data_IF_281162622194
#
_entry.id   IF_281162622194
#
_cell.length_a   1.000
_cell.length_b   1.000
_cell.length_c   1.000
_cell.angle_alpha   90.00
_cell.angle_beta   90.00
_cell.angle_gamma   90.00
#
_symmetry.space_group_name_H-M   'P 1'
#
loop_
_entity.id
_entity.type
_entity.pdbx_description
1 polymer ?
#
# COMPACT_ATOMS: atom_id res chain seq x y z
N UNK A 1 7.60 -12.74 15.83
CA UNK A 1 7.83 -12.27 14.19
C UNK A 1 9.25 -13.01 14.04
N UNK A 2 10.01 -13.16 12.41
CA UNK A 2 11.07 -14.19 12.37
C UNK A 2 11.93 -13.11 12.05
N UNK A 3 13.10 -13.03 12.61
CA UNK A 3 14.47 -12.30 12.71
C UNK A 3 14.94 -11.96 11.30
N UNK A 4 14.63 -12.64 10.51
CA UNK A 4 15.16 -12.40 8.92
C UNK A 4 13.82 -11.15 8.31
N UNK A 5 12.85 -11.16 8.99
CA UNK A 5 11.61 -9.58 8.85
C UNK A 5 11.80 -8.84 9.02
N UNK A 6 12.51 -8.42 10.77
CA UNK A 6 12.71 -7.26 11.52
C UNK A 6 13.96 -6.92 10.78
N UNK A 7 15.06 -7.33 10.39
CA UNK A 7 16.25 -6.44 9.46
C UNK A 7 15.46 -6.04 7.74
N UNK A 8 14.41 -6.16 7.20
CA UNK A 8 13.79 -6.28 5.76
C UNK A 8 13.40 -5.00 6.45
N UNK A 9 12.36 -4.48 7.66
CA UNK A 9 11.72 -3.51 7.63
C UNK A 9 12.50 -2.04 8.28
N UNK A 10 13.96 -2.90 8.98
CA UNK A 10 14.68 -1.49 9.40
C UNK A 10 15.47 -0.80 8.10
N UNK A 11 15.63 -1.76 6.66
CA UNK A 11 16.17 -0.82 5.64
C UNK A 11 14.87 -0.33 4.94
N UNK A 12 13.34 -0.08 5.02
CA UNK A 12 12.55 0.54 4.32
C UNK A 12 12.32 1.92 4.89
N UNK A 13 13.32 1.84 6.22
CA UNK A 13 13.07 3.33 6.52
C UNK A 13 13.09 4.76 5.83
N UNK A 14 14.03 4.63 4.96
CA UNK A 14 14.59 5.78 4.56
C UNK A 14 13.31 6.12 2.92
N UNK A 15 12.86 5.31 2.33
CA UNK A 15 12.79 5.51 1.11
C UNK A 15 10.65 6.01 1.18
N UNK A 16 10.41 7.52 0.12
CA UNK A 16 9.24 8.11 0.25
C UNK A 16 8.65 7.05 -1.00
N UNK A 17 9.17 6.21 -1.24
CA UNK A 17 8.24 5.26 -2.58
C UNK A 17 7.91 4.43 -1.43
N UNK A 18 6.42 4.70 -1.72
CA UNK A 18 5.54 3.26 -0.71
C UNK A 18 3.95 3.56 -0.65
N UNK A 19 4.07 4.63 0.02
CA UNK A 19 2.46 4.79 0.09
C UNK A 19 1.20 4.25 -0.39
N UNK A 20 1.29 4.37 -1.89
CA UNK A 20 0.57 3.35 -2.10
C UNK A 20 0.68 1.76 -2.36
N UNK A 21 1.58 1.39 -2.19
CA UNK A 21 1.42 -0.04 -1.68
C UNK A 21 1.37 -0.54 -0.18
N UNK A 22 1.42 0.28 0.50
CA UNK A 22 0.90 0.17 1.51
C UNK A 22 -0.58 0.36 1.97
N UNK A 23 -1.08 1.18 0.89
CA UNK A 23 -2.55 1.68 0.94
C UNK A 23 -2.84 0.04 -0.04
N UNK A 24 -2.28 -0.07 -0.71
CA UNK A 24 -2.83 -1.52 -1.70
C UNK A 24 -2.60 -2.59 -0.87
N UNK A 25 -1.40 -3.00 0.12
CA UNK A 25 -1.63 -4.48 0.95
C UNK A 25 -2.59 -3.65 2.13
N UNK A 26 -3.22 -3.08 2.75
CA UNK A 26 -4.01 -2.11 3.66
C UNK A 26 -5.40 -2.51 3.11
N UNK A 27 -5.81 -2.84 1.70
CA UNK A 27 -6.65 -2.56 1.00
C UNK A 27 -7.22 -4.49 0.94
N UNK A 28 -5.50 -5.19 0.61
CA UNK A 28 -5.90 -6.75 0.04
C UNK A 28 -5.69 -7.49 1.26
N UNK A 29 -5.44 -6.71 2.40
CA UNK A 29 -5.57 -7.16 3.95
C UNK A 29 -6.66 -7.56 4.41
N UNK A 30 -7.95 -6.73 3.89
CA UNK A 30 -9.25 -7.02 4.12
C UNK A 30 -9.98 -8.14 3.36
N UNK A 31 -9.66 -8.07 2.03
CA UNK A 31 -10.70 -8.68 1.23
C UNK A 31 -9.30 -8.85 -0.70
N UNK A 32 -9.70 -9.53 -0.89
CA UNK A 32 -9.33 -9.97 -2.10
C UNK A 32 -9.54 -9.17 -3.22
N UNK A 33 -9.15 -8.32 -4.39
CA UNK A 33 -9.55 -7.25 -4.92
C UNK A 33 -9.00 -7.21 -6.39
N UNK A 34 -9.85 -6.54 -7.46
CA UNK A 34 -9.49 -6.27 -8.66
C UNK A 34 -9.07 -5.04 -9.03
N UNK A 35 -8.55 -5.07 -10.07
CA UNK A 35 -7.94 -3.31 -10.29
C UNK A 35 -8.94 -1.80 -10.08
N UNK A 36 -10.23 -2.11 -10.19
CA UNK A 36 -11.26 -1.33 -9.98
C UNK A 36 -11.96 -0.65 -8.90
N UNK A 37 -11.99 -2.16 -7.74
CA UNK A 37 -12.48 -1.71 -6.50
C UNK A 37 -10.94 -1.24 -5.55
N UNK A 38 -10.21 -1.75 -6.04
CA UNK A 38 -8.76 -1.14 -5.23
C UNK A 38 -8.62 0.18 -5.45
N UNK A 39 -9.35 0.53 -7.06
CA UNK A 39 -8.69 2.32 -6.85
C UNK A 39 -9.85 3.06 -6.47
N UNK A 40 -11.26 2.71 -6.20
CA UNK A 40 -12.33 3.34 -5.02
C UNK A 40 -11.85 3.24 -4.26
N UNK A 41 -11.05 2.22 -3.26
CA UNK A 41 -10.93 1.90 -2.46
C UNK A 41 -9.35 2.73 -1.47
N UNK A 42 -9.02 3.13 -2.72
CA UNK A 42 -7.40 4.32 -3.13
C UNK A 42 -7.91 5.49 -2.51
N UNK A 43 -9.49 6.05 -3.26
CA UNK A 43 -9.76 7.37 -3.13
C UNK A 43 -9.96 7.86 -1.08
N UNK A 44 -10.26 6.54 -0.79
CA UNK A 44 -10.32 6.62 0.94
C UNK A 44 -9.02 7.17 2.03
N UNK A 45 -7.89 6.83 1.09
CA UNK A 45 -6.50 7.34 1.42
C UNK A 45 -5.72 9.00 0.85
N UNK A 46 -6.73 9.24 0.40
CA UNK A 46 -6.86 11.00 -0.14
C UNK A 46 -5.68 11.22 -1.92
N UNK A 47 -6.40 9.51 -2.79
CA UNK A 47 -5.71 9.57 -4.07
C UNK A 47 -7.11 10.29 -5.06
N UNK A 48 -6.71 11.48 -5.69
CA UNK A 48 -7.48 11.87 -6.62
C UNK A 48 -7.70 10.66 -7.93
N UNK A 49 -9.18 10.65 -7.86
CA UNK A 49 -9.37 9.69 -8.85
C UNK A 49 -8.96 10.18 -10.55
N UNK A 50 -8.81 11.20 -10.73
CA UNK A 50 -8.28 12.05 -11.32
C UNK A 50 -6.47 12.08 -11.51
N UNK A 51 -6.42 11.63 -10.71
CA UNK A 51 -4.53 11.62 -10.47
C UNK A 51 -3.88 10.15 -10.77
N UNK A 52 -4.84 9.12 -9.84
CA UNK A 52 -4.78 7.82 -10.41
C UNK A 52 -5.39 7.42 -11.10
N UNK A 53 -4.00 7.02 -12.12
CA UNK A 53 -4.22 6.24 -13.38
C UNK A 53 -4.14 5.39 -13.13
N UNK A 54 -5.00 4.28 -14.15
CA UNK A 54 -5.23 2.83 -13.95
C UNK A 54 -3.86 2.00 -14.45
N UNK A 55 -3.20 2.68 -14.93
CA UNK A 55 -1.51 2.14 -15.58
C UNK A 55 -0.51 2.52 -14.47
N UNK A 56 -0.79 3.06 -13.58
CA UNK A 56 0.37 3.12 -12.31
C UNK A 56 -0.34 2.54 -11.25
N UNK A 57 -1.28 1.91 -11.34
CA UNK A 57 -1.86 1.19 -10.21
C UNK A 57 -1.55 -0.37 -10.40
N UNK A 58 -1.79 -0.90 -12.18
CA UNK A 58 -1.16 -1.78 -12.80
C UNK A 58 0.28 -2.08 -12.49
N UNK A 59 1.16 -1.33 -12.58
CA UNK A 59 2.25 -1.18 -12.81
C UNK A 59 3.08 -1.49 -11.14
N UNK A 60 2.63 -1.02 -10.34
CA UNK A 60 2.65 -1.00 -8.52
C UNK A 60 1.92 -2.24 -8.57
N UNK A 61 0.81 -3.08 -9.08
CA UNK A 61 1.02 -4.44 -8.93
C UNK A 61 1.51 -5.33 -8.67
N UNK A 62 1.83 -5.59 -10.11
CA UNK A 62 2.63 -6.36 -10.91
C UNK A 62 4.38 -5.77 -10.36
N UNK A 63 4.98 -4.71 -9.66
CA UNK A 63 5.83 -4.67 -9.23
C UNK A 63 5.87 -5.45 -7.25
N UNK A 64 4.49 -5.57 -6.76
CA UNK A 64 4.18 -6.04 -5.33
C UNK A 64 4.30 -7.58 -5.78
N UNK A 65 3.49 -8.02 -6.83
CA UNK A 65 3.47 -9.77 -7.31
C UNK A 65 4.80 -9.94 -7.48
N UNK A 66 5.97 -8.96 -8.46
CA UNK A 66 7.59 -10.02 -8.33
C UNK A 66 8.15 -9.77 -7.02
N UNK A 67 7.79 -8.75 -6.31
CA UNK A 67 8.46 -8.80 -5.02
C UNK A 67 7.35 -9.85 -4.09
N UNK A 68 6.64 -10.49 -4.53
CA UNK A 68 6.38 -11.62 -3.56
C UNK A 68 5.19 -11.46 -2.42
N UNK A 69 4.84 -9.88 -2.45
CA UNK A 69 4.02 -8.71 -1.52
C UNK A 69 2.70 -9.28 -1.61
N UNK A 70 2.32 -9.74 -3.03
CA UNK A 70 0.55 -9.69 -3.31
C UNK A 70 1.29 -11.39 -4.41
N UNK A 71 0.00 -12.27 -5.14
CA UNK A 71 0.05 -12.96 -5.87
C UNK A 71 -1.14 -12.72 -6.61
N UNK A 72 -1.82 -13.37 -7.54
CA UNK A 72 -2.89 -12.86 -8.55
C UNK A 72 -3.01 -13.95 -8.63
N UNK A 73 -4.61 -14.10 -9.61
CA UNK A 73 -5.24 -15.55 -9.73
C UNK A 73 -6.54 -14.67 -10.97
N UNK A 74 -7.45 -15.50 -11.69
CA UNK A 74 -8.04 -15.12 -12.98
C UNK A 74 -9.29 -16.04 -12.53
N UNK A 75 -10.35 -14.48 -11.79
CA UNK A 75 -11.52 -14.89 -11.91
C UNK A 75 -12.12 -14.88 -13.06
N UNK A 76 -12.96 -16.20 -13.02
CA UNK A 76 -14.03 -16.00 -14.15
C UNK A 76 -15.06 -15.56 -14.12
N UNK A 77 -15.99 -14.90 -14.58
CA UNK A 77 -17.20 -13.92 -14.01
C UNK A 77 -18.00 -14.99 -14.97
N UNK A 78 -19.26 -15.18 -14.38
CA UNK A 78 -19.93 -16.39 -15.21
C UNK A 78 -20.88 -15.91 -16.57
N UNK A 79 -20.51 -14.84 -17.02
CA UNK A 79 -21.03 -14.44 -18.23
C UNK A 79 -20.03 -12.95 -18.87
N UNK A 80 -18.59 -12.92 -18.02
CA UNK A 80 -18.06 -11.74 -18.16
C UNK A 80 -16.50 -11.60 -18.55
N UNK A 81 -15.64 -10.44 -18.98
CA UNK A 81 -14.48 -10.87 -19.22
C UNK A 81 -13.70 -11.35 -17.68
N UNK A 82 -12.51 -11.73 -18.25
CA UNK A 82 -11.84 -12.10 -17.39
C UNK A 82 -11.22 -11.68 -16.28
N UNK A 83 -11.25 -11.31 -14.85
CA UNK A 83 -10.62 -10.28 -14.32
C UNK A 83 -9.65 -10.74 -13.31
N UNK A 84 -8.44 -10.01 -13.20
CA UNK A 84 -6.96 -10.40 -12.56
C UNK A 84 -7.69 -9.97 -11.05
N UNK A 85 -7.44 -10.71 -10.26
CA UNK A 85 -7.98 -11.02 -8.64
C UNK A 85 -6.41 -10.85 -8.14
N UNK A 86 -6.05 -9.74 -7.33
CA UNK A 86 -4.86 -9.96 -6.60
C UNK A 86 -5.09 -10.49 -4.87
N UNK A 87 -4.71 -10.88 -4.14
CA UNK A 87 -4.35 -11.31 -3.06
C UNK A 87 -3.37 -11.03 -2.06
N UNK A 88 -3.23 -11.14 -0.87
CA UNK A 88 -2.24 -10.04 -0.01
C UNK A 88 -1.48 -11.70 0.34
N UNK A 89 -0.12 -11.75 0.17
CA UNK A 89 0.38 -12.86 0.94
C UNK A 89 0.84 -12.50 2.17
N UNK A 90 1.31 -13.94 3.33
CA UNK A 90 2.16 -13.45 4.02
C UNK A 90 3.31 -12.50 4.09
N UNK A 91 4.17 -12.54 3.12
CA UNK A 91 5.16 -11.53 3.11
C UNK A 91 4.55 -10.40 2.96
N UNK A 92 3.46 -10.05 2.25
CA UNK A 92 2.86 -8.82 2.33
C UNK A 92 2.45 -8.43 3.69
N UNK A 93 1.98 -9.25 4.58
CA UNK A 93 1.36 -8.72 5.25
C UNK A 93 2.18 -8.21 6.72
N UNK A 94 3.46 -9.47 6.10
CA UNK A 94 4.56 -8.69 7.12
C UNK A 94 5.54 -7.53 7.31
N UNK A 95 5.13 -6.66 5.75
CA UNK A 95 5.72 -5.91 4.67
C UNK A 95 4.51 -4.56 5.13
N UNK A 96 3.65 -4.79 5.65
CA UNK A 96 2.72 -3.74 6.16
C UNK A 96 2.57 -3.37 7.55
N UNK A 97 2.53 -4.97 8.68
CA UNK A 97 2.78 -4.12 10.06
C UNK A 97 4.09 -3.36 10.03
N UNK A 98 5.35 -3.55 9.41
CA UNK A 98 6.88 -2.81 9.34
C UNK A 98 6.21 -1.35 8.65
N UNK A 99 5.57 -1.39 8.08
CA UNK A 99 5.01 0.09 7.63
C UNK A 99 4.19 0.58 8.54
N UNK A 100 3.59 0.07 8.95
CA UNK A 100 2.54 0.74 10.07
C UNK A 100 3.39 1.20 11.46
N UNK A 101 4.27 0.63 11.84
CA UNK A 101 4.80 1.05 12.58
C UNK A 101 5.79 2.09 12.27
N UNK A 102 6.29 2.27 11.09
CA UNK A 102 7.11 3.44 10.09
C UNK A 102 6.28 4.94 10.09
N UNK A 103 4.40 4.36 9.73
CA UNK A 103 3.98 5.75 9.57
C UNK A 103 3.66 6.32 11.05
N UNK A 104 3.80 5.47 11.97
CA UNK A 104 3.39 6.03 13.73
C UNK A 104 4.59 6.70 13.64
N UNK A 105 5.68 6.26 13.75
CA UNK A 105 6.75 7.74 13.81
C UNK A 105 7.08 8.67 12.86
N UNK A 106 6.51 8.54 11.54
CA UNK A 106 6.35 9.46 10.67
C UNK A 106 5.03 10.79 11.38
N UNK A 107 4.04 10.29 11.68
CA UNK A 107 3.12 11.20 12.05
C UNK A 107 3.69 12.20 13.04
N UNK A 108 4.38 11.35 13.94
CA UNK A 108 4.92 12.26 15.18
C UNK A 108 6.16 13.77 14.45
N UNK A 109 6.62 12.96 13.59
CA UNK A 109 7.59 13.59 13.32
C UNK A 109 6.83 14.96 12.40
N UNK A 110 5.92 14.69 11.59
CA UNK A 110 4.87 15.77 10.85
C UNK A 110 4.32 16.58 11.74
N UNK A 111 3.92 15.85 12.68
CA UNK A 111 3.06 16.99 13.53
C UNK A 111 4.17 17.48 14.41
N UNK A 112 5.18 17.78 15.01
CA UNK A 112 6.36 17.96 15.25
C UNK A 112 7.32 19.20 14.62
N UNK A 113 6.88 19.37 12.91
CA UNK A 113 6.95 20.24 11.86
C UNK A 113 5.99 21.53 11.69
N UNK A 114 4.67 20.52 11.93
CA UNK A 114 3.57 21.57 11.37
C UNK A 114 3.92 21.93 13.06
N UNK A 115 3.64 22.03 14.28
CA UNK A 115 3.73 22.58 15.44
C UNK A 115 4.48 23.64 15.61
N UNK A 116 5.67 23.46 15.58
CA UNK A 116 7.22 24.30 14.87
C UNK A 116 6.57 25.47 14.04
N UNK A 117 6.42 25.04 12.72
CA UNK A 117 5.41 26.64 11.56
C UNK A 117 4.55 27.05 12.08
N UNK A 118 3.28 26.53 13.02
CA UNK A 118 2.17 27.19 13.44
C UNK A 118 2.60 28.07 14.96
N UNK A 119 3.63 27.77 15.01
CA UNK A 119 4.71 28.71 16.63
C UNK A 119 5.04 29.89 15.82
N UNK A 120 5.52 29.71 14.65
CA UNK A 120 6.17 30.87 14.10
C UNK A 120 5.16 32.04 13.32
N UNK A 121 4.60 31.58 13.19
CA UNK A 121 3.28 32.13 12.82
C UNK A 121 2.05 32.79 12.85
N UNK A 122 2.00 32.22 14.29
CA UNK A 122 1.22 33.19 15.48
C UNK A 122 1.96 33.80 16.38
#
# INVERSE_FOLDING_TARGET
>A
MSEKYARLCEKNYQKMQGFLEVCLLLLLYKESGHGYGLIEGLVHFGFLEEGLNISTLYKTLRRMEKDGLVRSFWEIGDQGPQKRVYDITDKGRHELDCWIDILKLRVERIGKVIYGYETIVS
#
